data_IF_733400530225
#
_entry.id   IF_733400530225
#
_cell.length_a   1.000
_cell.length_b   1.000
_cell.length_c   1.000
_cell.angle_alpha   90.00
_cell.angle_beta   90.00
_cell.angle_gamma   90.00
#
_symmetry.space_group_name_H-M   'P 1'
#
loop_
_entity.id
_entity.type
_entity.pdbx_description
1 polymer ?
#
# COMPACT_ATOMS: atom_id res chain seq x y z
N UNK A 1 25.52 44.70 125.61
CA UNK A 1 24.05 44.54 125.39
C UNK A 1 22.83 45.13 124.58
N UNK A 2 23.04 46.59 124.88
CA UNK A 2 22.47 47.56 123.93
C UNK A 2 22.80 47.54 122.30
N UNK A 3 24.06 47.97 122.25
CA UNK A 3 25.28 48.13 121.19
C UNK A 3 24.60 46.57 120.01
N UNK A 4 24.88 45.51 120.63
CA UNK A 4 24.72 44.39 120.16
C UNK A 4 22.84 43.55 120.06
N UNK A 5 22.45 44.41 120.36
CA UNK A 5 20.29 44.24 120.15
C UNK A 5 19.87 45.11 118.77
N UNK A 6 21.12 46.55 119.23
CA UNK A 6 20.76 47.42 117.64
C UNK A 6 21.16 46.70 116.35
N UNK A 7 22.22 46.11 116.53
CA UNK A 7 22.68 44.97 115.45
C UNK A 7 22.22 43.93 114.99
N UNK A 8 21.78 43.42 116.11
CA UNK A 8 20.84 42.02 115.40
C UNK A 8 19.41 42.76 115.02
N UNK A 9 19.12 43.56 115.62
CA UNK A 9 18.15 44.63 114.50
C UNK A 9 18.43 44.91 113.07
N UNK A 10 19.27 45.24 113.34
CA UNK A 10 19.61 46.06 111.73
C UNK A 10 19.56 44.56 110.69
N UNK A 11 20.56 43.23 111.29
CA UNK A 11 20.85 42.25 110.39
C UNK A 11 19.36 42.02 111.01
N UNK A 12 18.77 41.41 111.55
CA UNK A 12 16.97 41.24 110.97
C UNK A 12 16.63 41.70 110.27
N UNK A 13 16.19 43.11 109.96
CA UNK A 13 15.92 43.93 108.78
C UNK A 13 16.34 44.05 107.64
N UNK A 14 17.46 43.48 107.22
CA UNK A 14 18.58 43.13 106.24
C UNK A 14 18.24 41.66 105.92
N UNK A 15 18.20 40.66 106.37
CA UNK A 15 17.48 39.34 106.00
C UNK A 15 15.80 39.17 105.64
N UNK A 16 15.05 40.20 106.27
CA UNK A 16 13.84 40.38 105.59
C UNK A 16 13.76 41.09 104.47
N UNK A 17 14.17 42.31 104.14
CA UNK A 17 14.57 42.72 103.17
C UNK A 17 15.11 41.69 101.72
N UNK A 18 16.54 40.66 101.99
CA UNK A 18 16.60 39.95 101.25
C UNK A 18 15.43 39.13 101.17
N UNK A 19 15.00 38.38 101.80
CA UNK A 19 14.23 37.43 101.56
C UNK A 19 12.73 37.97 100.92
N UNK A 20 12.36 39.59 101.19
CA UNK A 20 11.35 39.64 100.18
C UNK A 20 11.40 39.72 98.72
N UNK A 21 13.05 40.12 98.72
CA UNK A 21 13.71 40.86 97.18
C UNK A 21 13.68 38.64 96.35
N UNK A 22 13.91 38.29 97.24
CA UNK A 22 14.19 36.36 96.78
C UNK A 22 12.66 35.88 96.94
N UNK A 23 11.79 36.00 96.94
CA UNK A 23 10.35 35.85 97.42
C UNK A 23 9.94 36.51 95.66
N UNK A 24 10.16 37.90 95.91
CA UNK A 24 10.07 38.19 94.37
C UNK A 24 10.74 37.56 93.32
N UNK A 25 12.26 36.96 93.13
CA UNK A 25 12.29 36.86 92.02
C UNK A 25 11.86 35.54 91.78
N UNK A 26 11.72 34.49 93.11
CA UNK A 26 11.15 33.01 92.91
C UNK A 26 9.30 32.87 91.89
N UNK A 27 8.48 34.17 92.52
CA UNK A 27 7.58 34.48 91.72
C UNK A 27 7.91 35.15 90.21
N UNK A 28 8.73 35.81 89.84
CA UNK A 28 9.24 35.98 88.86
C UNK A 28 9.80 34.54 87.57
N UNK A 29 10.42 33.84 88.46
CA UNK A 29 10.90 32.61 87.79
C UNK A 29 9.95 31.41 87.52
N UNK A 30 8.59 31.54 89.01
CA UNK A 30 7.56 30.41 88.11
C UNK A 30 6.54 30.78 87.16
N UNK A 31 6.81 32.35 87.06
CA UNK A 31 5.97 32.88 86.15
C UNK A 31 6.36 32.78 84.52
N UNK A 32 8.09 32.46 84.38
CA UNK A 32 8.80 32.07 83.44
C UNK A 32 8.74 30.82 82.96
N UNK A 33 8.71 29.85 83.65
CA UNK A 33 8.21 28.48 84.06
C UNK A 33 7.16 28.19 83.50
N UNK A 34 6.00 28.58 84.13
CA UNK A 34 4.71 28.31 83.10
C UNK A 34 4.66 28.54 81.75
N UNK A 35 5.44 29.92 81.05
CA UNK A 35 5.32 30.20 80.08
C UNK A 35 6.05 29.22 78.89
N UNK A 36 7.33 28.78 79.95
CA UNK A 36 8.08 27.64 78.70
C UNK A 36 7.43 26.45 78.86
N UNK A 37 6.45 26.33 80.03
CA UNK A 37 5.56 24.71 79.67
C UNK A 37 4.78 24.84 79.01
N UNK A 38 4.07 25.65 78.70
CA UNK A 38 2.95 26.06 77.76
C UNK A 38 3.71 26.24 76.30
N UNK A 39 4.60 26.67 75.87
CA UNK A 39 5.32 26.96 74.83
C UNK A 39 6.00 25.51 74.26
N UNK A 40 6.02 24.58 75.27
CA UNK A 40 6.93 23.03 75.02
C UNK A 40 5.65 22.10 74.65
N UNK A 41 4.48 22.48 75.53
CA UNK A 41 3.46 22.13 74.76
C UNK A 41 3.00 22.06 73.56
N UNK A 42 2.71 23.70 72.88
CA UNK A 42 2.63 23.89 71.74
C UNK A 42 3.49 23.57 71.26
N UNK A 43 4.58 23.29 71.28
CA UNK A 43 5.49 22.87 69.83
C UNK A 43 5.80 21.57 69.78
N UNK A 44 5.05 20.49 71.00
CA UNK A 44 5.03 18.47 71.17
C UNK A 44 3.87 18.61 69.95
N UNK A 45 2.82 19.81 70.18
CA UNK A 45 1.79 19.27 69.40
C UNK A 45 2.17 19.70 67.88
N UNK A 46 2.74 20.98 67.48
CA UNK A 46 3.35 20.95 66.39
C UNK A 46 4.41 19.84 65.59
N UNK A 47 4.86 19.14 66.57
CA UNK A 47 6.16 18.38 66.51
C UNK A 47 4.91 17.14 65.74
N UNK A 48 4.20 16.60 66.50
CA UNK A 48 3.08 14.93 66.61
C UNK A 48 2.28 15.56 64.98
N UNK A 49 1.84 16.24 64.86
CA UNK A 49 1.46 16.93 63.53
C UNK A 49 2.18 16.51 62.03
N UNK A 50 3.26 17.21 62.97
CA UNK A 50 4.65 17.36 61.08
C UNK A 50 4.82 15.76 61.24
N UNK A 51 5.18 15.14 62.06
CA UNK A 51 5.50 13.43 61.90
C UNK A 51 4.48 13.07 61.78
N UNK A 52 3.28 13.09 61.33
CA UNK A 52 1.83 12.32 60.89
C UNK A 52 2.11 12.82 59.61
N UNK A 53 2.23 14.37 59.20
CA UNK A 53 2.11 14.47 57.99
C UNK A 53 3.42 13.94 57.18
N UNK A 54 4.44 13.95 57.49
CA UNK A 54 5.77 13.29 56.55
C UNK A 54 5.10 11.69 56.78
N UNK A 55 4.57 11.42 57.36
CA UNK A 55 4.43 9.73 57.27
C UNK A 55 2.88 9.51 56.32
N UNK A 56 2.41 10.50 56.03
CA UNK A 56 1.01 10.62 54.92
C UNK A 56 2.04 10.53 53.70
N UNK A 57 3.03 11.59 53.59
CA UNK A 57 3.98 11.82 52.15
C UNK A 57 4.64 10.76 51.82
N UNK A 58 5.80 9.79 52.88
CA UNK A 58 6.28 8.87 52.60
C UNK A 58 5.32 7.59 52.41
N UNK A 59 4.20 7.55 52.48
CA UNK A 59 3.27 6.61 52.30
C UNK A 59 2.82 6.57 50.69
N UNK A 60 2.35 7.64 50.48
CA UNK A 60 2.46 8.27 48.93
C UNK A 60 3.21 8.22 48.00
N UNK A 61 4.55 8.34 48.97
CA UNK A 61 5.95 8.21 47.91
C UNK A 61 6.10 6.37 47.32
N UNK A 62 5.68 6.13 48.19
CA UNK A 62 5.94 4.38 48.23
C UNK A 62 5.05 3.53 47.32
N UNK A 63 3.60 4.80 46.94
CA UNK A 63 2.53 4.16 46.32
C UNK A 63 3.22 4.50 44.78
N UNK A 64 3.69 6.07 44.51
CA UNK A 64 3.53 6.59 43.55
C UNK A 64 4.61 6.00 43.06
N UNK A 65 5.77 5.58 42.82
CA UNK A 65 6.74 5.16 42.83
C UNK A 65 6.72 3.58 41.95
N UNK A 66 6.55 2.90 42.67
CA UNK A 66 6.13 1.64 41.45
C UNK A 66 5.03 2.01 40.11
N UNK A 67 3.99 3.26 40.49
CA UNK A 67 3.32 3.19 38.90
C UNK A 67 4.31 3.96 38.29
N UNK A 68 5.29 4.95 38.34
CA UNK A 68 6.34 5.77 37.70
C UNK A 68 7.22 5.03 36.90
N UNK A 69 7.37 3.11 37.41
CA UNK A 69 7.98 2.43 36.80
C UNK A 69 7.63 1.78 35.76
N UNK A 70 6.37 1.54 36.39
CA UNK A 70 5.31 0.52 35.36
C UNK A 70 4.99 1.40 33.78
N UNK A 71 4.74 2.75 34.43
CA UNK A 71 4.51 3.86 32.90
C UNK A 71 6.00 3.90 32.09
N UNK A 72 6.63 3.99 32.80
CA UNK A 72 8.30 4.15 31.94
C UNK A 72 8.26 3.03 31.11
N UNK A 73 8.13 1.80 31.91
CA UNK A 73 8.22 0.41 30.61
C UNK A 73 6.88 0.20 29.91
N UNK A 74 5.71 0.64 29.89
CA UNK A 74 4.85 1.16 28.90
C UNK A 74 5.37 1.84 28.16
N UNK A 75 5.56 3.09 28.15
CA UNK A 75 6.19 4.03 27.53
C UNK A 75 7.48 3.31 26.24
N UNK A 76 8.27 2.28 27.35
CA UNK A 76 9.25 1.60 26.38
C UNK A 76 8.61 1.09 24.91
N UNK A 77 7.81 -0.21 25.86
CA UNK A 77 6.70 -1.26 25.26
C UNK A 77 5.99 -0.54 23.85
N UNK A 78 5.65 0.45 24.01
CA UNK A 78 5.05 1.24 23.18
C UNK A 78 5.82 2.03 21.93
N UNK A 79 7.01 2.41 22.65
CA UNK A 79 7.86 2.46 21.76
C UNK A 79 8.58 1.81 20.56
N UNK A 80 8.94 0.90 20.93
CA UNK A 80 9.51 -0.60 20.49
C UNK A 80 7.85 -0.87 19.47
N UNK A 81 7.01 -0.79 19.50
CA UNK A 81 6.01 -0.95 18.95
C UNK A 81 6.03 -0.34 17.52
N UNK A 82 5.67 0.87 17.90
CA UNK A 82 5.81 2.04 17.03
C UNK A 82 6.88 1.94 15.91
N UNK A 83 8.21 1.84 16.40
CA UNK A 83 9.29 1.58 15.66
C UNK A 83 9.21 0.21 14.43
N UNK A 84 8.44 -0.56 15.39
CA UNK A 84 7.99 -1.73 14.49
C UNK A 84 7.13 -1.72 13.50
N UNK A 85 5.95 -1.26 14.00
CA UNK A 85 5.25 -0.63 13.04
C UNK A 85 4.94 0.25 11.75
N UNK A 86 6.17 0.74 11.78
CA UNK A 86 6.89 2.43 10.81
C UNK A 86 8.15 1.56 9.65
N UNK A 87 8.16 0.55 10.78
CA UNK A 87 9.13 -0.60 9.99
C UNK A 87 8.38 -1.46 8.87
N UNK A 88 7.35 -1.98 9.43
CA UNK A 88 6.32 -2.62 8.42
C UNK A 88 6.01 -2.30 7.77
N UNK A 89 5.63 -0.38 7.60
CA UNK A 89 4.58 0.59 6.87
C UNK A 89 5.64 0.70 5.73
N UNK A 90 6.62 1.14 5.92
CA UNK A 90 8.05 1.59 5.14
C UNK A 90 8.17 0.04 3.90
N UNK A 91 8.05 -1.03 4.66
CA UNK A 91 8.40 -2.58 3.67
C UNK A 91 7.04 -2.31 2.96
N UNK A 92 6.32 -2.54 3.10
CA UNK A 92 4.91 -2.29 2.41
C UNK A 92 4.52 -1.46 1.56
N UNK A 93 5.48 0.08 1.72
CA UNK A 93 4.63 1.36 0.89
C UNK A 93 5.63 1.09 0.13
N UNK A 94 6.98 0.49 0.37
CA UNK A 94 8.32 0.42 -1.18
C UNK A 94 7.44 -1.09 -2.30
N UNK A 95 6.99 -2.37 -1.34
CA UNK A 95 6.41 -3.42 -2.36
C UNK A 95 4.89 -2.37 -3.07
N UNK A 96 4.37 -1.74 -2.38
CA UNK A 96 3.14 -1.00 -2.89
C UNK A 96 3.70 -0.76 -4.26
N UNK A 97 5.01 0.19 -4.09
CA UNK A 97 5.49 1.05 -5.38
C UNK A 97 5.91 0.36 -6.21
N UNK A 98 6.42 -0.90 -6.26
CA UNK A 98 7.08 -1.87 -7.21
C UNK A 98 5.90 -2.03 -7.44
N UNK A 99 4.99 -2.90 -7.28
CA UNK A 99 3.93 -3.82 -7.54
C UNK A 99 3.14 -2.67 -9.10
N UNK A 100 3.30 -0.96 -8.49
CA UNK A 100 2.70 -0.13 -9.48
C UNK A 100 3.71 0.05 -10.91
N UNK A 101 4.52 -0.09 -10.51
CA UNK A 101 5.65 0.24 -11.22
C UNK A 101 5.25 -1.14 -12.46
N UNK A 102 5.09 -2.53 -12.01
CA UNK A 102 5.00 -3.60 -12.90
C UNK A 102 3.38 -3.70 -13.19
N UNK A 103 2.46 -3.18 -12.68
CA UNK A 103 1.47 -3.14 -13.39
C UNK A 103 1.62 -1.82 -14.55
N UNK A 104 2.10 -0.93 -14.44
CA UNK A 104 2.31 0.29 -15.28
C UNK A 104 3.07 -0.74 -17.01
N UNK A 105 4.11 -1.10 -16.57
CA UNK A 105 4.60 -2.01 -17.51
C UNK A 105 3.94 -3.01 -18.23
N UNK A 106 3.05 -3.75 -17.35
CA UNK A 106 2.55 -4.81 -18.10
C UNK A 106 1.06 -4.09 -19.17
N UNK A 107 0.83 -3.03 -18.82
CA UNK A 107 -0.62 -2.35 -19.18
C UNK A 107 -0.10 -1.86 -21.18
N UNK A 108 1.44 -1.45 -20.32
CA UNK A 108 2.04 -1.19 -22.16
C UNK A 108 2.12 -2.49 -22.62
N UNK A 109 2.73 -3.41 -21.98
CA UNK A 109 2.98 -5.11 -23.23
C UNK A 109 1.58 -5.22 -23.66
N UNK A 110 0.32 -4.99 -23.27
CA UNK A 110 -0.56 -5.28 -23.46
C UNK A 110 -1.58 -4.12 -24.24
N UNK A 111 -1.06 -3.14 -24.26
CA UNK A 111 -1.50 -2.04 -25.45
C UNK A 111 -0.68 -2.25 -26.31
N UNK A 112 0.90 -2.78 -26.64
CA UNK A 112 1.24 -2.82 -27.75
C UNK A 112 0.67 -4.31 -28.52
N UNK A 113 0.41 -5.42 -27.32
CA UNK A 113 -0.04 -6.98 -27.89
C UNK A 113 -1.17 -6.62 -28.73
N UNK A 114 -1.99 -5.39 -27.93
CA UNK A 114 -3.13 -5.44 -28.96
C UNK A 114 -3.23 -4.63 -30.22
N UNK A 115 -2.36 -3.67 -30.38
CA UNK A 115 -1.86 -2.76 -31.65
C UNK A 115 -1.12 -3.64 -32.97
N UNK A 116 -0.39 -4.52 -32.41
CA UNK A 116 -0.30 -5.92 -32.90
C UNK A 116 -1.22 -6.97 -33.60
N UNK A 117 -2.14 -7.11 -32.83
CA UNK A 117 -3.28 -7.86 -32.91
C UNK A 117 -4.26 -7.30 -33.84
N UNK A 118 -4.27 -5.83 -34.25
CA UNK A 118 -5.04 -5.31 -34.88
C UNK A 118 -4.61 -5.08 -36.46
N UNK A 119 -3.04 -4.75 -36.37
CA UNK A 119 -2.17 -5.17 -37.54
C UNK A 119 -2.22 -6.48 -38.45
N UNK A 120 -2.49 -7.43 -37.45
CA UNK A 120 -2.54 -9.23 -37.99
C UNK A 120 -3.62 -9.39 -38.79
N UNK A 121 -4.87 -8.89 -37.91
CA UNK A 121 -5.90 -8.76 -38.27
C UNK A 121 -6.38 -7.82 -39.61
N UNK A 122 -5.81 -7.09 -39.68
CA UNK A 122 -5.59 -6.40 -41.19
C UNK A 122 -4.98 -6.67 -42.06
N UNK A 123 -4.23 -7.15 -42.14
CA UNK A 123 -3.16 -8.32 -43.39
C UNK A 123 -4.09 -9.83 -43.44
N UNK A 124 -4.72 -10.36 -42.61
CA UNK A 124 -5.31 -11.38 -42.88
C UNK A 124 -6.88 -10.96 -43.67
N UNK A 125 -7.51 -9.61 -43.42
CA UNK A 125 -8.15 -9.43 -44.00
C UNK A 125 -7.93 -9.15 -46.15
N UNK A 126 -6.69 -8.21 -45.59
CA UNK A 126 -6.21 -8.27 -47.06
C UNK A 126 -5.53 -9.29 -48.01
N UNK A 127 -5.05 -10.27 -47.29
CA UNK A 127 -4.66 -11.72 -47.63
C UNK A 127 -5.96 -12.55 -48.06
N UNK A 128 -7.04 -12.84 -47.16
CA UNK A 128 -8.41 -13.26 -47.63
C UNK A 128 -9.18 -12.45 -49.06
N UNK A 129 -9.09 -11.28 -48.80
CA UNK A 129 -9.36 -10.11 -50.03
C UNK A 129 -8.66 -11.21 -51.67
N UNK A 130 -7.19 -11.22 -51.56
CA UNK A 130 -6.43 -11.15 -52.59
C UNK A 130 -6.63 -13.07 -52.90
N UNK A 131 -7.05 -14.12 -51.94
CA UNK A 131 -7.35 -15.48 -52.14
C UNK A 131 -8.85 -15.40 -52.96
N UNK A 132 -9.53 -14.94 -52.58
CA UNK A 132 -10.96 -14.56 -53.61
C UNK A 132 -10.55 -13.77 -54.62
N UNK A 133 -10.10 -12.99 -54.96
CA UNK A 133 -9.34 -12.41 -56.77
C UNK A 133 -9.02 -13.34 -57.30
N UNK A 134 -7.74 -14.10 -56.82
CA UNK A 134 -7.07 -15.05 -57.05
C UNK A 134 -8.45 -16.65 -57.80
N UNK A 135 -8.62 -16.98 -56.84
CA UNK A 135 -9.94 -18.15 -56.66
C UNK A 135 -10.95 -17.41 -58.19
N UNK A 136 -11.36 -16.52 -58.13
CA UNK A 136 -12.55 -15.84 -59.25
C UNK A 136 -11.31 -15.72 -60.51
N UNK A 137 -10.35 -15.04 -60.52
CA UNK A 137 -9.76 -15.42 -61.64
C UNK A 137 -9.40 -16.87 -62.08
N UNK A 138 -8.89 -17.40 -61.23
CA UNK A 138 -8.87 -19.16 -61.66
C UNK A 138 -10.35 -19.81 -62.11
N UNK A 139 -11.67 -19.70 -61.54
CA UNK A 139 -12.31 -20.04 -61.96
C UNK A 139 -13.16 -19.41 -63.59
N UNK A 140 -12.32 -18.17 -63.81
CA UNK A 140 -12.57 -17.70 -65.46
C UNK A 140 -11.42 -18.30 -66.41
N UNK A 141 -10.23 -18.34 -65.74
CA UNK A 141 -9.46 -19.42 -66.69
C UNK A 141 -9.85 -20.68 -66.96
N UNK A 142 -10.49 -21.70 -65.85
CA UNK A 142 -10.89 -22.57 -66.40
C UNK A 142 -12.67 -22.91 -67.21
N UNK A 143 -12.84 -21.81 -67.31
CA UNK A 143 -14.00 -21.45 -67.94
C UNK A 143 -13.86 -21.11 -69.43
N UNK A 144 -12.50 -20.58 -69.76
CA UNK A 144 -11.87 -20.24 -70.61
C UNK A 144 -11.28 -21.58 -71.93
N UNK A 145 -10.72 -22.48 -70.62
CA UNK A 145 -10.02 -24.02 -70.96
C UNK A 145 -10.85 -24.53 -71.75
N UNK A 146 -12.01 -25.07 -70.91
CA UNK A 146 -13.31 -25.43 -71.74
C UNK A 146 -13.51 -24.83 -72.72
N UNK A 147 -13.90 -24.11 -72.56
CA UNK A 147 -14.34 -23.43 -74.10
C UNK A 147 -13.46 -23.45 -75.34
N UNK A 148 -12.61 -23.31 -74.98
CA UNK A 148 -11.09 -23.28 -76.12
C UNK A 148 -11.40 -25.14 -76.39
N UNK A 149 -11.07 -26.46 -75.04
CA UNK A 149 -11.42 -27.25 -75.32
C UNK A 149 -12.71 -28.19 -76.39
N UNK A 150 -13.75 -27.28 -76.12
CA UNK A 150 -14.97 -27.68 -77.26
C UNK A 150 -14.30 -27.20 -78.22
N UNK A 151 -14.45 -26.16 -78.96
CA UNK A 151 -13.84 -25.26 -80.28
C UNK A 151 -12.93 -26.48 -81.13
N UNK A 152 -11.72 -26.63 -79.88
CA UNK A 152 -10.65 -27.60 -80.47
C UNK A 152 -11.48 -29.37 -80.88
N UNK A 153 -12.26 -29.55 -79.92
CA UNK A 153 -12.80 -30.95 -80.52
C UNK A 153 -13.96 -30.60 -81.74
N UNK A 154 -14.47 -29.47 -81.97
CA UNK A 154 -15.27 -29.43 -83.08
C UNK A 154 -14.46 -29.29 -84.30
N UNK A 155 -13.22 -28.95 -84.08
CA UNK A 155 -12.15 -28.26 -85.18
C UNK A 155 -11.46 -29.88 -85.34
N UNK A 156 -11.33 -30.49 -84.23
CA UNK A 156 -10.72 -31.98 -84.62
C UNK A 156 -11.56 -33.07 -85.87
N UNK A 157 -13.63 -32.56 -85.35
CA UNK A 157 -14.44 -33.61 -85.90
C UNK A 157 -14.72 -32.75 -87.35
N UNK A 158 -14.33 -31.88 -87.77
CA UNK A 158 -14.54 -30.83 -89.04
C UNK A 158 -14.09 -32.43 -90.08
N UNK A 159 -12.62 -32.47 -89.67
CA UNK A 159 -11.94 -33.51 -91.13
C UNK A 159 -12.69 -34.91 -91.55
N UNK A 160 -13.45 -35.28 -90.05
CA UNK A 160 -13.95 -36.43 -90.53
C UNK A 160 -15.28 -36.23 -91.09
N UNK A 161 -16.40 -35.52 -90.83
CA UNK A 161 -17.15 -35.17 -90.96
C UNK A 161 -17.38 -34.73 -92.66
N UNK A 162 -16.84 -33.97 -93.03
CA UNK A 162 -15.68 -33.65 -94.52
C UNK A 162 -16.02 -35.14 -94.93
N UNK A 163 -14.74 -36.22 -94.51
CA UNK A 163 -14.77 -36.88 -95.29
C UNK A 163 -15.93 -38.25 -95.61
N UNK A 164 -17.21 -38.04 -94.49
CA UNK A 164 -17.70 -38.59 -94.11
C UNK A 164 -19.21 -38.34 -95.42
N UNK A 165 -19.23 -36.79 -95.58
CA UNK A 165 -19.97 -35.90 -96.52
C UNK A 165 -19.41 -36.22 -98.13
N UNK A 166 -18.10 -36.48 -98.10
CA UNK A 166 -17.31 -36.98 -99.50
C UNK A 166 -17.92 -38.47 -99.43
N UNK A 167 -17.68 -39.42 -99.09
CA UNK A 167 -18.06 -40.66 -99.16
C UNK A 167 -19.49 -40.59 -99.84
N UNK A 168 -20.36 -40.19 -99.00
CA UNK A 168 -22.08 -39.85 -99.38
C UNK A 168 -22.37 -39.06 -100.81
N UNK A 169 -21.68 -38.57 -100.58
CA UNK A 169 -22.01 -37.90 -101.90
C UNK A 169 -21.33 -38.48 -103.27
N UNK A 170 -20.03 -38.99 -103.24
CA UNK A 170 -19.83 -40.05 -103.90
C UNK A 170 -20.49 -41.42 -104.40
N UNK A 171 -21.13 -41.93 -103.34
CA UNK A 171 -22.05 -42.57 -103.34
C UNK A 171 -23.40 -42.90 -103.79
N UNK A 172 -24.03 -41.87 -103.85
CA UNK A 172 -25.20 -41.13 -104.11
C UNK A 172 -25.06 -40.73 -105.70
N UNK A 173 -24.17 -40.38 -106.41
CA UNK A 173 -23.74 -40.24 -107.31
C UNK A 173 -23.93 -38.68 -107.55
N UNK A 174 -24.03 -37.77 -106.44
CA UNK A 174 -24.16 -35.87 -106.45
C UNK A 174 -22.97 -35.69 -106.92
N UNK A 175 -21.37 -36.24 -107.15
CA UNK A 175 -20.31 -35.65 -107.99
C UNK A 175 -19.92 -36.45 -108.13
N UNK A 176 -18.77 -36.42 -109.67
CA UNK A 176 -17.69 -36.99 -110.08
C UNK A 176 -16.45 -36.82 -109.19
N UNK A 177 -15.72 -37.55 -109.51
CA UNK A 177 -14.32 -37.71 -108.95
C UNK A 177 -13.29 -36.46 -109.47
N UNK A 178 -13.92 -35.87 -110.26
CA UNK A 178 -13.36 -35.15 -111.34
C UNK A 178 -14.07 -33.23 -111.24
N UNK A 179 -15.47 -33.34 -110.63
CA UNK A 179 -15.50 -32.22 -110.37
C UNK A 179 -15.49 -32.50 -108.17
N UNK A 180 -14.83 -33.28 -107.55
CA UNK A 180 -14.60 -33.33 -106.14
C UNK A 180 -13.16 -32.45 -106.14
N UNK A 181 -12.32 -33.16 -107.28
CA UNK A 181 -10.81 -32.38 -107.02
C UNK A 181 -10.66 -31.12 -106.99
N UNK A 182 -11.70 -30.01 -107.63
CA UNK A 182 -11.76 -29.29 -107.99
C UNK A 182 -12.50 -28.55 -107.48
N UNK A 183 -13.35 -28.47 -106.34
CA UNK A 183 -13.98 -28.26 -105.02
C UNK A 183 -12.64 -28.46 -104.18
N UNK A 184 -11.67 -29.26 -103.61
CA UNK A 184 -10.52 -29.24 -103.12
C UNK A 184 -9.79 -28.34 -103.19
N UNK A 185 -9.64 -27.86 -104.30
CA UNK A 185 -8.43 -26.81 -105.02
C UNK A 185 -8.61 -25.76 -104.79
N UNK A 186 -10.12 -25.15 -104.37
CA UNK A 186 -10.00 -23.98 -103.69
C UNK A 186 -10.86 -23.73 -102.16
N UNK A 187 -9.68 -24.78 -101.64
CA UNK A 187 -9.61 -24.93 -99.80
C UNK A 187 -7.77 -25.29 -99.83
N UNK A 188 -7.20 -25.49 -100.83
CA UNK A 188 -5.90 -25.17 -100.12
C UNK A 188 -5.44 -23.72 -100.61
#
# INVERSE_FOLDING_TARGET
MERDLVKYKEDLRNTKEILKETQNKLIGRERSLVKISEKFSSAKKSLDIVSEDKLNVDIELTRLKPNLEELKEEVLRANENIERLESEWRFSSEKAADMEHKLKFKDKEIENHKNDMEKRKIEINILNGKIKENREETEELIKKIKSLETQLSEVKASPIILERIRDVMMHKGFLTDKELDLIFKEFE
#
